data_IF_350925049573
#
_entry.id   IF_350925049573
#
_cell.length_a   1.000
_cell.length_b   1.000
_cell.length_c   1.000
_cell.angle_alpha   90.00
_cell.angle_beta   90.00
_cell.angle_gamma   90.00
#
_symmetry.space_group_name_H-M   'P 1'
#
loop_
_entity.id
_entity.type
_entity.pdbx_description
1 polymer ?
#
# COMPACT_ATOMS: atom_id res chain seq x y z
N UNK A 1 -39.00 11.04 -18.49
CA UNK A 1 -37.78 12.21 -18.01
C UNK A 1 -36.57 11.02 -17.22
N UNK A 2 -35.83 10.95 -18.15
CA UNK A 2 -34.91 9.97 -17.70
C UNK A 2 -33.50 11.19 -16.98
N UNK A 3 -33.10 11.03 -15.73
CA UNK A 3 -32.50 12.18 -15.13
C UNK A 3 -30.28 11.02 -15.20
N UNK A 4 -29.95 11.25 -16.03
CA UNK A 4 -28.89 11.30 -16.30
C UNK A 4 -27.86 12.04 -15.42
N UNK A 5 -28.10 11.79 -14.05
CA UNK A 5 -26.95 12.24 -12.86
C UNK A 5 -25.23 11.75 -13.09
N UNK A 6 -24.69 13.24 -13.93
CA UNK A 6 -23.53 13.23 -14.25
C UNK A 6 -22.63 13.22 -12.66
N UNK A 7 -21.77 12.24 -12.36
CA UNK A 7 -21.19 11.95 -11.30
C UNK A 7 -20.17 13.19 -11.42
N UNK A 8 -20.10 14.32 -10.61
CA UNK A 8 -19.18 15.41 -10.61
C UNK A 8 -18.00 14.64 -9.77
N UNK A 9 -16.88 15.18 -10.48
CA UNK A 9 -15.48 14.54 -10.08
C UNK A 9 -15.52 15.46 -8.52
N UNK A 10 -14.49 14.74 -7.87
CA UNK A 10 -14.61 15.10 -6.34
C UNK A 10 -12.74 15.47 -6.23
N UNK A 11 -13.06 17.23 -5.30
CA UNK A 11 -11.93 17.38 -5.05
C UNK A 11 -11.27 16.83 -3.68
N UNK A 12 -9.51 16.63 -4.26
CA UNK A 12 -8.44 16.18 -3.26
C UNK A 12 -8.40 16.70 -1.95
N UNK A 13 -9.04 17.91 -1.79
CA UNK A 13 -9.41 18.42 -0.35
C UNK A 13 -10.35 17.94 0.47
N UNK A 14 -11.19 17.65 -0.65
CA UNK A 14 -12.40 16.66 0.53
C UNK A 14 -12.29 14.86 0.75
N UNK A 15 -11.03 14.98 -0.04
CA UNK A 15 -10.88 13.43 0.08
C UNK A 15 -9.93 12.93 1.26
N UNK A 16 -9.24 14.18 1.99
CA UNK A 16 -8.87 13.53 3.39
C UNK A 16 -9.80 13.68 4.59
N UNK A 17 -11.01 13.73 4.12
CA UNK A 17 -11.83 14.55 5.32
C UNK A 17 -12.69 13.17 5.28
N UNK A 18 -13.16 12.71 4.18
CA UNK A 18 -13.91 11.71 3.87
C UNK A 18 -13.55 9.99 4.54
N UNK A 19 -12.41 10.13 4.18
CA UNK A 19 -11.31 8.83 5.02
C UNK A 19 -11.07 8.52 6.34
N UNK A 20 -11.26 9.45 6.98
CA UNK A 20 -11.17 10.10 8.38
C UNK A 20 -12.56 9.38 9.26
N UNK A 21 -13.62 9.50 8.44
CA UNK A 21 -15.02 9.44 9.08
C UNK A 21 -15.78 8.07 8.42
N UNK A 22 -15.16 7.29 7.71
CA UNK A 22 -15.50 5.81 7.50
C UNK A 22 -14.71 4.46 8.25
N UNK A 23 -13.29 5.28 8.12
CA UNK A 23 -12.41 4.19 8.41
C UNK A 23 -11.72 4.96 9.77
N UNK A 24 -11.74 4.19 10.76
CA UNK A 24 -10.72 4.51 11.92
C UNK A 24 -9.58 4.91 11.71
N UNK A 25 -8.63 6.15 12.37
CA UNK A 25 -7.62 7.13 12.11
C UNK A 25 -6.70 6.20 12.31
N UNK A 26 -6.51 5.01 12.02
CA UNK A 26 -5.24 4.30 12.86
C UNK A 26 -4.52 3.53 11.58
N UNK A 27 -4.91 3.22 10.06
CA UNK A 27 -4.85 2.66 8.80
C UNK A 27 -3.56 3.37 7.96
N UNK A 28 -3.81 4.99 8.13
CA UNK A 28 -3.10 5.43 7.27
C UNK A 28 -2.38 6.68 8.01
N UNK A 29 -1.54 6.92 7.79
CA UNK A 29 -0.50 7.52 8.13
C UNK A 29 -0.80 9.41 6.96
N UNK A 30 -1.56 9.94 7.56
CA UNK A 30 -1.82 11.17 6.29
C UNK A 30 -0.52 12.25 6.37
N UNK A 31 0.55 11.82 7.32
CA UNK A 31 1.26 13.02 7.32
C UNK A 31 2.93 12.15 6.64
N UNK A 32 2.67 11.62 6.22
CA UNK A 32 3.78 9.98 5.22
C UNK A 32 3.34 10.85 3.61
N UNK A 33 2.50 11.22 3.71
CA UNK A 33 2.01 11.35 1.34
C UNK A 33 2.58 12.69 1.19
N UNK A 34 3.77 12.31 0.76
CA UNK A 34 4.65 13.27 -0.31
C UNK A 34 3.94 12.81 -1.95
N UNK A 35 3.75 14.09 -1.80
CA UNK A 35 2.52 14.01 -3.16
C UNK A 35 3.75 14.88 -4.31
N UNK A 36 3.94 14.55 -5.37
CA UNK A 36 4.66 15.09 -6.19
C UNK A 36 3.98 16.09 -8.04
N UNK A 37 3.08 17.21 -8.29
CA UNK A 37 3.17 17.16 -9.23
C UNK A 37 3.89 17.32 -10.32
N UNK A 38 3.56 16.57 -11.29
CA UNK A 38 3.92 16.26 -12.82
C UNK A 38 3.65 17.24 -13.97
N UNK A 39 4.21 17.78 -15.00
CA UNK A 39 3.73 18.59 -15.96
C UNK A 39 2.62 18.06 -16.91
N UNK A 40 2.61 16.51 -16.62
CA UNK A 40 1.06 15.57 -17.15
C UNK A 40 0.00 16.06 -16.44
N UNK A 41 -0.46 16.81 -15.55
CA UNK A 41 -1.70 17.12 -15.20
C UNK A 41 -1.85 16.05 -13.51
N UNK A 42 -1.30 15.14 -13.73
CA UNK A 42 -1.04 14.26 -13.01
C UNK A 42 -0.29 13.99 -11.97
N UNK A 43 -1.40 14.01 -10.22
CA UNK A 43 -0.44 14.15 -9.39
C UNK A 43 0.29 12.31 -8.75
N UNK A 44 1.71 12.58 -8.31
CA UNK A 44 2.21 11.10 -7.70
C UNK A 44 2.67 11.16 -6.24
N UNK A 45 1.69 10.15 -5.72
CA UNK A 45 2.19 10.39 -4.12
C UNK A 45 1.98 8.82 -3.66
N UNK A 46 3.07 8.28 -2.90
CA UNK A 46 3.51 7.61 -2.25
C UNK A 46 1.88 7.21 -1.27
N UNK A 47 2.01 6.45 -0.45
CA UNK A 47 0.74 5.82 0.36
C UNK A 47 1.58 4.49 1.33
N UNK A 48 2.26 5.53 2.38
CA UNK A 48 2.53 4.17 3.14
C UNK A 48 1.57 3.88 4.12
N UNK A 49 1.78 2.00 4.55
CA UNK A 49 0.82 1.73 6.16
C UNK A 49 1.82 1.60 7.01
N UNK A 50 1.27 2.06 7.94
CA UNK A 50 1.59 1.57 9.59
C UNK A 50 1.60 0.34 10.04
N UNK A 51 1.33 -0.56 8.97
CA UNK A 51 1.30 -1.85 9.75
C UNK A 51 1.33 -3.00 8.08
N UNK A 52 1.31 -4.28 8.21
CA UNK A 52 1.34 -5.10 7.45
C UNK A 52 0.14 -6.19 7.39
N UNK A 53 -1.24 -5.62 7.74
CA UNK A 53 -2.39 -6.21 8.42
C UNK A 53 -2.72 -7.74 9.46
N UNK A 54 -1.35 -7.73 9.83
CA UNK A 54 -0.82 -8.90 10.91
C UNK A 54 -1.49 -8.61 12.54
N UNK A 55 -2.40 -9.44 13.22
CA UNK A 55 -3.01 -8.99 14.38
C UNK A 55 -2.44 -9.64 15.54
N UNK A 56 -2.07 -11.05 14.85
CA UNK A 56 -1.33 -12.30 15.92
C UNK A 56 -0.37 -12.39 15.78
N UNK A 57 0.77 -12.69 16.47
CA UNK A 57 2.28 -13.59 16.75
C UNK A 57 2.32 -14.57 15.59
N UNK A 58 0.84 -15.34 15.99
CA UNK A 58 1.00 -16.38 14.76
C UNK A 58 1.02 -16.31 13.27
N UNK A 59 0.01 -14.94 13.42
CA UNK A 59 -0.24 -14.77 11.64
C UNK A 59 1.20 -13.83 10.87
N UNK A 60 2.44 -13.05 11.90
CA UNK A 60 3.20 -12.85 11.43
C UNK A 60 4.07 -14.14 11.20
N UNK A 61 4.50 -15.01 12.19
CA UNK A 61 5.35 -16.88 11.89
C UNK A 61 4.32 -16.93 10.61
N UNK A 62 3.40 -17.30 10.34
CA UNK A 62 2.86 -17.96 9.24
C UNK A 62 3.23 -16.81 8.09
N UNK A 63 3.53 -15.63 7.75
CA UNK A 63 3.36 -14.71 7.05
C UNK A 63 4.91 -14.80 6.20
N UNK A 64 5.61 -15.00 7.44
CA UNK A 64 6.90 -15.03 7.91
C UNK A 64 7.47 -16.52 6.99
N UNK A 65 7.32 -17.40 7.45
CA UNK A 65 6.71 -18.69 6.57
C UNK A 65 7.00 -18.84 4.95
N UNK A 66 5.64 -18.38 4.72
CA UNK A 66 5.32 -17.93 3.50
C UNK A 66 6.36 -17.32 2.65
N UNK A 67 6.81 -15.95 3.21
CA UNK A 67 7.67 -15.34 2.91
C UNK A 67 8.69 -16.64 2.47
N UNK A 68 9.43 -17.36 3.17
CA UNK A 68 10.35 -18.36 3.15
C UNK A 68 10.43 -19.37 2.14
N UNK A 69 9.20 -19.98 1.83
CA UNK A 69 8.43 -20.76 0.82
C UNK A 69 8.62 -20.47 -0.32
N UNK A 70 8.25 -19.32 -0.61
CA UNK A 70 8.83 -18.06 -1.91
C UNK A 70 10.20 -18.38 -1.92
N UNK A 71 10.98 -18.19 -1.57
CA UNK A 71 12.66 -17.44 -1.52
C UNK A 71 12.71 -18.78 -2.92
N UNK A 72 13.45 -18.35 -3.98
CA UNK A 72 14.67 -19.50 -4.55
C UNK A 72 15.17 -20.00 -4.03
N UNK A 73 16.37 -21.32 -4.29
CA UNK A 73 17.31 -21.93 -3.61
C UNK A 73 18.29 -20.74 -3.64
N UNK A 74 18.46 -20.22 -4.92
CA UNK A 74 19.56 -19.03 -4.98
C UNK A 74 19.78 -18.13 -3.89
N UNK A 75 18.25 -17.59 -3.82
CA UNK A 75 18.04 -16.22 -2.70
C UNK A 75 18.55 -17.04 -1.47
N UNK A 76 18.40 -17.77 -1.06
CA UNK A 76 18.48 -18.79 -0.13
C UNK A 76 19.86 -18.99 0.33
N UNK A 77 20.45 -19.97 -0.39
CA UNK A 77 22.06 -19.73 -0.39
C UNK A 77 22.80 -18.22 -0.61
N UNK A 78 22.00 -17.35 -1.37
CA UNK A 78 22.76 -16.18 -1.29
C UNK A 78 22.61 -15.77 0.12
N UNK A 79 21.15 -15.49 1.16
CA UNK A 79 21.00 -14.91 1.92
C UNK A 79 22.43 -15.34 3.33
N UNK A 80 22.13 -16.58 3.48
CA UNK A 80 22.80 -18.03 3.99
C UNK A 80 24.15 -17.40 4.35
N UNK A 81 24.42 -16.72 3.48
CA UNK A 81 26.26 -16.32 3.32
C UNK A 81 25.82 -14.95 3.86
N UNK A 82 24.81 -14.05 3.65
CA UNK A 82 25.20 -12.67 4.33
C UNK A 82 24.48 -11.96 5.59
N UNK A 83 23.46 -12.83 5.87
CA UNK A 83 22.14 -13.12 6.76
C UNK A 83 22.49 -13.86 7.97
N UNK A 84 23.02 -14.79 7.67
CA UNK A 84 23.20 -15.89 8.49
C UNK A 84 21.54 -16.62 8.54
N UNK A 85 21.16 -17.02 9.64
CA UNK A 85 19.74 -18.16 10.21
C UNK A 85 18.92 -17.52 9.83
N UNK A 86 18.50 -16.47 9.83
CA UNK A 86 17.51 -15.48 9.63
C UNK A 86 17.21 -14.81 8.09
N UNK A 87 16.84 -16.17 6.96
CA UNK A 87 17.01 -15.73 5.85
C UNK A 87 15.45 -14.35 5.30
N UNK A 88 14.71 -14.65 6.04
CA UNK A 88 13.48 -13.83 5.98
C UNK A 88 13.01 -12.26 7.14
N UNK A 89 12.85 -11.42 6.72
CA UNK A 89 12.29 -11.02 7.64
C UNK A 89 11.00 -9.96 7.44
N UNK A 90 10.50 -9.25 8.25
CA UNK A 90 9.26 -8.21 8.15
C UNK A 90 9.29 -7.61 6.62
N UNK A 91 10.49 -7.33 6.15
CA UNK A 91 9.98 -6.32 4.93
C UNK A 91 10.29 -8.05 3.67
N UNK A 92 10.32 -8.53 3.63
CA UNK A 92 9.57 -9.83 3.12
C UNK A 92 8.66 -10.17 2.77
N UNK A 93 7.64 -9.76 3.66
CA UNK A 93 6.07 -9.76 3.98
C UNK A 93 5.56 -8.66 2.87
N UNK A 94 4.62 -9.25 2.03
CA UNK A 94 4.05 -8.25 0.92
C UNK A 94 3.03 -7.30 1.77
N UNK A 95 2.74 -5.94 0.84
CA UNK A 95 1.47 -5.45 1.63
C UNK A 95 0.27 -6.33 1.51
N UNK A 96 -0.57 -5.91 2.30
CA UNK A 96 -1.59 -6.68 2.28
C UNK A 96 -2.65 -6.81 1.15
N UNK A 97 -3.13 -7.47 0.18
CA UNK A 97 -4.57 -7.42 -0.63
C UNK A 97 -5.32 -6.57 -0.65
N UNK A 98 -5.89 -6.72 0.68
CA UNK A 98 -6.80 -5.69 1.21
C UNK A 98 -6.61 -4.38 1.23
N UNK A 99 -5.77 -3.92 1.56
CA UNK A 99 -5.32 -2.49 1.45
C UNK A 99 -4.99 -2.39 -0.04
N UNK A 100 -4.58 -2.96 -0.73
CA UNK A 100 -4.18 -2.44 -2.31
C UNK A 100 -5.93 -2.60 -3.04
N UNK A 101 -6.57 -3.59 -2.46
CA UNK A 101 -7.73 -3.30 -3.35
C UNK A 101 -8.87 -1.98 -2.16
N UNK A 102 -8.52 -1.39 -1.22
CA UNK A 102 -8.95 -0.52 -0.35
C UNK A 102 -8.57 0.91 -1.53
N UNK A 103 -7.33 1.06 -1.96
CA UNK A 103 -7.16 1.94 -2.61
C UNK A 103 -7.34 2.00 -3.79
N UNK A 104 -7.29 0.92 -4.76
CA UNK A 104 -8.26 0.88 -5.80
C UNK A 104 -9.63 1.08 -6.40
N UNK A 105 -10.29 0.60 -5.42
CA UNK A 105 -11.90 0.66 -4.77
C UNK A 105 -12.03 3.17 -5.06
N UNK A 106 -10.71 3.64 -4.69
CA UNK A 106 -10.84 5.12 -4.39
C UNK A 106 -11.04 5.75 -5.68
N UNK A 107 -10.38 4.86 -6.71
CA UNK A 107 -10.39 5.61 -8.82
C UNK A 107 -8.88 6.10 -8.55
N UNK A 108 -7.93 6.41 -8.22
CA UNK A 108 -6.84 6.19 -8.24
C UNK A 108 -6.11 5.05 -8.97
N UNK A 109 -4.94 5.49 -9.82
CA UNK A 109 -4.40 4.68 -10.38
C UNK A 109 -3.04 4.14 -10.16
N UNK A 110 -3.13 2.61 -9.58
CA UNK A 110 -2.05 2.17 -8.76
C UNK A 110 -0.68 1.79 -10.04
N UNK A 111 0.83 2.61 -9.07
CA UNK A 111 1.38 2.24 -10.05
C UNK A 111 2.52 0.98 -9.59
N UNK A 112 2.75 0.80 -8.56
CA UNK A 112 3.74 0.28 -7.62
C UNK A 112 3.39 -0.18 -6.82
N UNK A 113 3.76 -1.48 -6.40
CA UNK A 113 3.71 -1.56 -4.72
C UNK A 113 4.93 -2.61 -4.23
N UNK A 114 5.56 -1.70 -3.09
CA UNK A 114 6.46 -2.08 -2.61
C UNK A 114 6.41 -2.49 -1.47
N UNK A 115 6.59 -3.73 -1.26
CA UNK A 115 6.35 -4.70 -0.20
C UNK A 115 7.98 -3.65 1.23
N UNK A 116 9.37 -3.33 0.61
CA UNK A 116 10.36 -2.75 1.42
C UNK A 116 9.83 -1.49 2.01
N UNK A 117 9.16 -0.38 1.42
CA UNK A 117 8.84 0.53 1.59
C UNK A 117 7.49 0.43 2.63
N UNK A 118 6.88 -0.65 2.99
CA UNK A 118 5.42 -0.91 3.21
C UNK A 118 4.27 0.78 2.53
N UNK A 119 4.28 0.63 1.07
CA UNK A 119 3.91 1.37 0.35
C UNK A 119 3.10 1.19 -0.75
N UNK A 120 2.67 2.13 -1.29
CA UNK A 120 1.50 1.89 -2.65
C UNK A 120 1.86 2.88 -3.58
N UNK A 121 2.47 3.52 -4.86
CA UNK A 121 2.53 4.47 -5.09
C UNK A 121 1.35 4.70 -6.14
N UNK A 122 0.74 5.79 -6.31
CA UNK A 122 -0.58 6.03 -6.88
C UNK A 122 -0.23 7.00 -7.50
N UNK A 123 -0.95 7.33 -8.99
CA UNK A 123 -1.10 8.71 -9.45
C UNK A 123 -2.68 8.78 -10.02
N UNK A 124 -2.88 10.38 -9.86
CA UNK A 124 -3.96 10.60 -10.08
C UNK A 124 -4.76 11.55 -10.73
N UNK A 125 -5.68 12.27 -11.13
CA UNK A 125 -5.64 14.14 -11.39
C UNK A 125 -6.23 14.33 -10.56
N UNK A 126 -6.33 15.73 -9.45
CA UNK A 126 -6.82 16.08 -8.60
C UNK A 126 -7.71 17.33 -9.59
N UNK A 127 -9.30 17.00 -9.51
CA UNK A 127 -10.23 17.73 -9.79
C UNK A 127 -11.51 17.46 -8.87
#
# INVERSE_FOLDING_TARGET
>A
MIYTLKLNRCSFTFFCMVISLVFGQNKFDSQLLTGGYRNDGNHHSWIYFTDKGLKTEADLEVALQLSMDNLNERTKQRRSKTRGPKLVDNRDIPVPQDYIDEIKYTGVIIRTVSKWLNAVSVSGTIE
#
